data_IF_931961083118
#
_entry.id   IF_931961083118
#
_cell.length_a   1.000
_cell.length_b   1.000
_cell.length_c   1.000
_cell.angle_alpha   90.00
_cell.angle_beta   90.00
_cell.angle_gamma   90.00
#
_symmetry.space_group_name_H-M   'P 1'
#
loop_
_entity.id
_entity.type
_entity.pdbx_description
1 polymer ?
#
# COMPACT_ATOMS: atom_id res chain seq x y z
N UNK A 1 -34.47 6.67 -8.44
CA UNK A 1 -33.52 6.18 -7.41
C UNK A 1 -32.15 6.39 -8.01
N UNK A 2 -31.59 7.10 -7.07
CA UNK A 2 -30.41 8.15 -7.55
C UNK A 2 -29.74 7.55 -8.09
N UNK A 3 -28.88 7.29 -9.29
CA UNK A 3 -27.66 6.91 -9.71
C UNK A 3 -26.58 7.35 -8.68
N UNK A 4 -26.03 6.80 -8.32
CA UNK A 4 -25.12 6.57 -7.36
C UNK A 4 -23.85 7.48 -7.88
N UNK A 5 -24.34 8.93 -7.25
CA UNK A 5 -22.84 9.99 -7.48
C UNK A 5 -21.62 9.48 -7.46
N UNK A 6 -20.81 9.22 -8.88
CA UNK A 6 -19.38 8.69 -8.39
C UNK A 6 -18.44 10.31 -7.60
N UNK A 7 -18.55 9.53 -6.14
CA UNK A 7 -17.56 10.43 -5.86
C UNK A 7 -16.00 11.32 -6.09
N UNK A 8 -15.81 10.42 -6.97
CA UNK A 8 -14.24 10.94 -7.42
C UNK A 8 -14.40 11.71 -8.60
N UNK A 9 -15.57 12.37 -9.04
CA UNK A 9 -15.88 12.84 -9.88
C UNK A 9 -16.58 14.42 -9.55
N UNK A 10 -16.73 14.54 -8.54
CA UNK A 10 -17.32 15.84 -7.31
C UNK A 10 -16.22 16.91 -7.61
N UNK A 11 -16.43 17.85 -7.00
CA UNK A 11 -15.44 18.83 -6.50
C UNK A 11 -14.64 18.07 -5.15
N UNK A 12 -13.29 18.11 -4.41
CA UNK A 12 -12.92 17.47 -3.71
C UNK A 12 -13.51 18.17 -2.34
N UNK A 13 -13.56 16.97 -1.09
CA UNK A 13 -14.14 17.08 0.38
C UNK A 13 -13.48 16.83 1.01
N UNK A 14 -13.36 17.48 2.29
CA UNK A 14 -12.71 17.42 3.46
C UNK A 14 -12.73 15.72 3.86
N UNK A 15 -13.79 15.12 3.94
CA UNK A 15 -14.23 13.56 3.81
C UNK A 15 -13.33 12.55 2.50
N UNK A 16 -13.74 13.00 1.91
CA UNK A 16 -12.84 12.35 0.51
C UNK A 16 -11.05 12.91 0.30
N UNK A 17 -10.48 13.64 1.01
CA UNK A 17 -8.90 13.80 1.46
C UNK A 17 -8.90 12.78 2.82
N UNK A 18 -9.32 12.95 3.56
CA UNK A 18 -9.66 11.89 4.69
C UNK A 18 -8.82 10.57 4.35
N UNK A 19 -10.40 9.87 3.75
CA UNK A 19 -10.30 8.71 2.62
C UNK A 19 -8.87 8.18 2.03
N UNK A 20 -8.39 9.23 1.47
CA UNK A 20 -7.18 9.65 0.59
C UNK A 20 -5.75 9.41 1.70
N UNK A 21 -5.52 10.39 2.57
CA UNK A 21 -4.88 10.42 4.04
C UNK A 21 -4.96 8.37 4.20
N UNK A 22 -6.17 8.45 4.39
CA UNK A 22 -6.13 7.17 5.65
C UNK A 22 -5.33 5.62 4.57
N UNK A 23 -5.77 6.19 3.07
CA UNK A 23 -5.22 5.22 2.06
C UNK A 23 -3.64 5.63 2.29
N UNK A 24 -3.29 6.51 1.84
CA UNK A 24 -1.98 6.78 1.60
C UNK A 24 -0.97 6.24 3.63
N UNK A 25 -1.35 6.33 4.51
CA UNK A 25 -1.09 5.76 5.69
C UNK A 25 -0.87 4.21 5.38
N UNK A 26 -2.11 3.57 5.15
CA UNK A 26 -2.37 2.03 5.45
C UNK A 26 -1.20 1.72 4.06
N UNK A 27 -0.62 2.00 3.03
CA UNK A 27 0.04 1.91 2.12
C UNK A 27 1.68 2.10 2.84
N UNK A 28 1.99 2.95 3.72
CA UNK A 28 3.44 3.58 4.44
C UNK A 28 3.31 2.38 5.47
N UNK A 29 2.14 2.64 5.71
CA UNK A 29 2.35 1.26 7.23
C UNK A 29 2.78 0.11 6.25
N UNK A 30 2.06 -0.98 5.68
CA UNK A 30 2.49 -1.88 4.75
C UNK A 30 3.83 -1.74 4.44
N UNK A 31 4.42 -0.69 3.67
CA UNK A 31 5.92 -0.67 3.16
C UNK A 31 6.77 -0.71 4.38
N UNK A 32 6.93 -0.18 5.57
CA UNK A 32 7.23 -0.01 6.76
C UNK A 32 7.48 -1.52 7.28
N UNK A 33 5.85 -2.18 7.52
CA UNK A 33 5.88 -3.55 8.13
C UNK A 33 6.69 -4.60 6.93
N UNK A 34 6.98 -3.94 5.99
CA UNK A 34 7.49 -5.15 4.69
C UNK A 34 8.98 -5.30 5.08
N UNK A 35 9.36 -3.88 5.21
CA UNK A 35 11.07 -3.56 5.36
C UNK A 35 11.45 -4.39 7.01
N UNK A 36 10.70 -4.47 7.81
CA UNK A 36 11.14 -4.17 9.52
C UNK A 36 10.45 -5.88 9.73
N UNK A 37 9.31 -5.70 9.19
CA UNK A 37 8.27 -7.17 10.10
C UNK A 37 8.63 -8.59 9.57
N UNK A 38 9.09 -9.91 10.71
CA UNK A 38 8.78 -11.37 9.44
C UNK A 38 7.28 -11.86 10.12
N UNK A 39 6.90 -11.31 11.34
CA UNK A 39 5.59 -11.31 12.13
C UNK A 39 4.78 -10.49 12.93
N UNK A 40 3.62 -10.58 13.21
CA UNK A 40 2.76 -9.87 13.98
C UNK A 40 2.56 -8.57 13.47
N UNK A 41 2.29 -8.51 11.96
CA UNK A 41 2.13 -7.24 11.32
C UNK A 41 1.37 -6.28 11.47
N UNK A 42 0.23 -6.85 12.25
CA UNK A 42 -0.58 -5.45 12.84
C UNK A 42 -0.13 -5.27 13.83
N UNK A 43 0.43 -5.61 14.17
CA UNK A 43 1.22 -5.39 16.05
C UNK A 43 -0.47 -5.62 16.97
N UNK A 44 -1.06 -6.46 16.63
CA UNK A 44 -1.93 -7.52 17.62
C UNK A 44 -1.74 -7.49 18.95
N UNK A 45 -0.38 -8.16 19.63
CA UNK A 45 0.65 -8.36 20.58
C UNK A 45 1.53 -7.07 20.80
N UNK A 46 2.40 -6.47 21.78
CA UNK A 46 3.05 -6.08 21.89
C UNK A 46 4.57 -6.48 20.92
N UNK A 47 5.08 -5.12 20.69
CA UNK A 47 5.95 -5.86 19.44
C UNK A 47 6.97 -6.33 20.18
N UNK A 48 7.77 -7.46 19.26
CA UNK A 48 9.28 -8.19 20.21
C UNK A 48 9.99 -8.54 19.63
N UNK A 49 11.21 -8.61 19.47
CA UNK A 49 12.62 -8.84 18.66
C UNK A 49 12.62 -9.93 17.76
N UNK A 50 11.06 -11.54 17.99
CA UNK A 50 11.14 -11.99 17.39
C UNK A 50 10.24 -11.81 15.81
N UNK A 51 9.60 -10.63 16.12
CA UNK A 51 8.49 -10.05 14.98
C UNK A 51 9.69 -9.34 13.96
N UNK A 52 10.53 -9.07 14.32
CA UNK A 52 11.66 -7.78 13.68
C UNK A 52 13.11 -8.41 12.84
N UNK A 53 13.14 -8.27 11.15
CA UNK A 53 13.72 -9.15 10.37
C UNK A 53 15.63 -8.93 11.17
N UNK A 54 16.03 -10.20 11.11
CA UNK A 54 17.76 -9.85 11.92
C UNK A 54 18.33 -9.38 10.78
N UNK A 55 17.92 -9.04 9.40
CA UNK A 55 18.77 -8.00 8.37
C UNK A 55 17.81 -7.02 7.70
N UNK A 56 17.83 -5.91 8.08
CA UNK A 56 16.95 -5.24 7.02
C UNK A 56 17.55 -4.74 6.08
N UNK A 57 16.67 -5.26 4.79
CA UNK A 57 17.39 -4.68 3.48
C UNK A 57 16.23 -3.88 2.59
N UNK A 58 16.05 -2.93 2.07
CA UNK A 58 15.22 -2.47 1.10
C UNK A 58 15.73 -0.68 1.57
N UNK A 59 14.54 0.00 0.89
CA UNK A 59 14.36 1.56 1.14
C UNK A 59 13.57 2.10 1.83
N UNK A 60 13.50 3.28 2.37
CA UNK A 60 12.60 3.95 3.32
C UNK A 60 12.52 5.19 2.18
N UNK A 61 13.87 5.62 2.39
CA UNK A 61 13.58 7.14 1.97
C UNK A 61 12.61 7.81 0.49
N UNK A 62 12.58 7.51 -0.80
CA UNK A 62 11.82 7.26 -1.43
C UNK A 62 10.13 7.10 -1.21
N UNK A 63 9.97 6.18 -0.55
CA UNK A 63 8.69 5.16 0.02
C UNK A 63 7.62 6.46 -0.17
N UNK A 64 7.34 6.63 1.32
CA UNK A 64 6.09 8.01 1.05
C UNK A 64 5.83 8.76 0.06
N UNK A 65 6.92 9.36 -0.37
CA UNK A 65 6.89 10.41 -1.52
C UNK A 65 6.16 9.54 -2.55
N UNK A 66 6.55 8.44 -2.92
CA UNK A 66 5.95 7.39 -4.21
C UNK A 66 4.95 7.02 -3.33
N UNK A 67 4.09 6.57 -2.29
CA UNK A 67 3.01 5.93 -2.04
C UNK A 67 1.73 7.14 -1.86
N UNK A 68 2.43 8.50 -1.58
CA UNK A 68 1.57 9.89 -1.89
C UNK A 68 1.16 9.83 -3.41
N UNK A 69 1.76 10.40 -4.33
CA UNK A 69 1.48 10.18 -5.61
C UNK A 69 1.11 9.16 -5.98
N UNK A 70 0.82 8.11 -5.73
CA UNK A 70 0.38 6.82 -5.97
C UNK A 70 -1.05 6.96 -5.95
N UNK A 71 -1.22 7.61 -4.26
CA UNK A 71 -2.92 7.27 -3.92
C UNK A 71 -3.39 8.90 -4.86
N UNK A 72 -2.44 9.80 -5.20
CA UNK A 72 -2.98 11.41 -6.20
C UNK A 72 -3.45 10.45 -7.65
N UNK A 73 -2.59 9.58 -7.94
CA UNK A 73 -2.52 9.14 -9.68
C UNK A 73 -4.09 8.51 -9.34
N UNK A 74 -4.30 7.72 -8.08
CA UNK A 74 -5.22 6.61 -8.12
C UNK A 74 -6.99 8.05 -8.21
N UNK A 75 -6.34 8.69 -7.68
CA UNK A 75 -7.35 9.82 -7.78
C UNK A 75 -7.82 10.27 -9.00
N UNK A 76 -6.43 10.65 -9.81
CA UNK A 76 -6.49 11.30 -11.19
C UNK A 76 -7.56 10.16 -11.83
N UNK A 77 -6.85 8.85 -12.30
CA UNK A 77 -7.58 7.17 -12.48
C UNK A 77 -9.20 7.64 -12.77
N UNK A 78 -9.90 7.60 -10.95
CA UNK A 78 -11.02 7.24 -10.70
C UNK A 78 -11.88 8.63 -11.61
N UNK A 79 -10.86 9.80 -11.27
CA UNK A 79 -12.00 11.12 -11.55
C UNK A 79 -12.38 11.42 -13.07
N UNK A 80 -11.05 11.06 -13.77
CA UNK A 80 -10.58 11.63 -14.87
C UNK A 80 -10.99 10.14 -15.86
N UNK A 81 -11.08 9.45 -15.51
CA UNK A 81 -11.50 7.60 -16.80
C UNK A 81 -10.22 7.09 -17.37
N UNK A 82 -8.94 7.93 -16.78
CA UNK A 82 -7.99 7.63 -17.28
C UNK A 82 -7.03 6.16 -17.55
N UNK A 83 -6.61 5.98 -18.31
CA UNK A 83 -5.95 5.06 -18.55
C UNK A 83 -4.54 5.20 -18.23
N UNK A 84 -3.78 4.96 -17.31
CA UNK A 84 -2.43 5.46 -16.43
C UNK A 84 -1.98 4.30 -17.08
N UNK A 85 -0.28 4.39 -17.05
CA UNK A 85 0.70 3.76 -16.66
C UNK A 85 1.99 4.86 -15.79
N UNK A 86 1.84 4.24 -14.26
CA UNK A 86 3.03 4.57 -13.59
C UNK A 86 4.27 4.16 -14.03
N UNK A 87 5.53 5.23 -14.15
CA UNK A 87 6.92 4.97 -14.18
C UNK A 87 7.60 5.34 -13.42
N UNK A 88 7.95 4.56 -12.20
CA UNK A 88 9.22 5.08 -10.71
C UNK A 88 10.10 4.64 -10.99
N UNK A 89 11.14 6.17 -11.74
CA UNK A 89 12.28 6.27 -11.59
C UNK A 89 13.32 6.00 -10.39
N UNK A 90 13.20 6.67 -9.03
CA UNK A 90 13.77 5.92 -7.86
C UNK A 90 13.16 4.31 -7.44
N UNK A 91 13.08 3.37 -8.73
CA UNK A 91 12.67 2.18 -7.98
C UNK A 91 13.10 1.28 -7.38
N UNK A 92 14.15 1.70 -6.60
CA UNK A 92 15.15 1.14 -5.13
C UNK A 92 13.77 0.97 -4.00
N UNK A 93 12.74 1.81 -3.87
CA UNK A 93 11.47 1.51 -3.13
C UNK A 93 10.54 1.05 -3.87
N UNK A 94 10.57 -0.12 -4.15
CA UNK A 94 9.62 -1.27 -4.94
C UNK A 94 8.85 -1.42 -3.67
N UNK A 95 8.91 -1.88 -2.39
CA UNK A 95 7.64 -2.16 -1.84
C UNK A 95 6.60 -1.09 -1.76
N UNK A 96 6.71 0.47 -2.42
CA UNK A 96 5.49 1.02 -2.58
C UNK A 96 4.49 0.52 -3.43
N UNK A 97 5.23 -0.06 -4.37
CA UNK A 97 4.17 -1.14 -5.51
C UNK A 97 3.63 -2.03 -5.15
N UNK A 98 4.46 -3.21 -3.97
CA UNK A 98 3.59 -3.84 -3.31
C UNK A 98 2.68 -3.62 -2.19
N UNK A 99 2.95 -2.58 -1.65
CA UNK A 99 1.92 -2.15 -0.63
C UNK A 99 0.77 -1.70 -1.22
N UNK A 100 0.64 -0.54 -2.36
CA UNK A 100 -0.39 -0.55 -3.23
C UNK A 100 -1.40 -1.66 -3.64
N UNK A 101 -0.55 -2.50 -4.92
CA UNK A 101 -0.80 -3.24 -5.60
C UNK A 101 -1.59 -4.50 -4.37
N UNK A 102 -1.04 -4.70 -3.13
CA UNK A 102 -1.38 -5.29 -1.94
C UNK A 102 -3.11 -5.22 -1.61
N UNK A 103 -3.15 -3.95 -1.53
CA UNK A 103 -4.38 -2.92 -0.95
C UNK A 103 -5.45 -3.00 -1.91
N UNK A 104 -5.05 -3.15 -3.18
CA UNK A 104 -6.23 -2.77 -4.76
C UNK A 104 -6.36 -4.21 -4.50
N UNK A 105 -5.91 -5.31 -4.20
CA UNK A 105 -6.32 -6.51 -4.40
C UNK A 105 -5.34 -7.54 -5.50
N UNK A 106 -5.16 -6.91 -6.23
CA UNK A 106 -4.62 -7.24 -7.87
C UNK A 106 -3.21 -7.58 -7.09
N UNK A 107 -2.39 -7.67 -6.33
CA UNK A 107 -1.32 -8.54 -6.25
C UNK A 107 -1.80 -9.78 -5.75
N UNK A 108 -2.71 -9.99 -4.67
CA UNK A 108 -3.67 -11.92 -4.57
C UNK A 108 -4.24 -12.01 -5.67
N UNK A 109 -4.40 -11.42 -6.74
CA UNK A 109 -4.96 -12.24 -8.08
C UNK A 109 -3.94 -12.72 -8.55
N UNK A 110 -2.33 -12.01 -8.90
CA UNK A 110 -1.20 -12.71 -8.91
C UNK A 110 -0.77 -13.61 -8.58
N UNK A 111 -0.77 -13.04 -6.95
CA UNK A 111 -0.02 -14.34 -5.97
C UNK A 111 -0.80 -14.82 -4.75
N UNK A 112 -1.44 -15.81 -5.68
CA UNK A 112 -3.16 -16.37 -4.54
C UNK A 112 -2.76 -16.84 -3.21
N UNK A 113 -1.11 -17.20 -3.01
CA UNK A 113 -0.79 -17.33 -2.10
C UNK A 113 -0.45 -16.57 -0.75
N UNK A 114 -0.59 -14.94 -0.86
CA UNK A 114 -0.39 -13.44 -0.51
C UNK A 114 -1.72 -13.09 -0.40
N UNK A 115 -2.80 -13.78 0.32
CA UNK A 115 -3.88 -13.27 0.43
C UNK A 115 -4.52 -12.28 1.15
N UNK A 116 -5.39 -11.16 1.13
CA UNK A 116 -6.29 -9.96 1.83
C UNK A 116 -6.81 -10.47 3.48
N UNK A 117 -6.07 -11.47 3.75
CA UNK A 117 -6.27 -12.08 5.49
C UNK A 117 -4.70 -11.58 5.97
N UNK A 118 -4.96 -12.25 7.52
CA UNK A 118 -3.61 -12.53 8.25
C UNK A 118 -2.47 -13.30 7.82
N UNK A 119 -3.06 -14.21 7.28
CA UNK A 119 -1.76 -15.23 6.85
C UNK A 119 -1.02 -14.71 5.77
N UNK A 120 -1.73 -13.96 4.64
CA UNK A 120 -1.19 -13.47 3.77
C UNK A 120 -0.39 -12.22 3.82
N UNK A 121 -1.01 -11.60 4.68
CA UNK A 121 0.08 -10.18 5.24
C UNK A 121 0.79 -10.51 5.71
N UNK A 122 1.12 -11.60 6.69
CA UNK A 122 2.16 -12.19 7.28
C UNK A 122 3.44 -12.73 6.06
N UNK A 123 3.11 -13.20 4.72
CA UNK A 123 3.60 -13.32 3.96
C UNK A 123 4.20 -12.17 3.12
N UNK A 124 3.54 -11.59 3.39
CA UNK A 124 3.70 -10.15 2.21
C UNK A 124 4.83 -9.33 3.24
N UNK A 125 4.90 -9.16 4.27
CA UNK A 125 5.67 -8.73 4.95
C UNK A 125 7.18 -9.84 5.33
N UNK A 126 7.25 -10.92 5.52
CA UNK A 126 8.16 -11.67 5.83
C UNK A 126 8.87 -11.77 4.29
N UNK A 127 8.22 -12.13 3.28
CA UNK A 127 9.09 -12.54 1.61
C UNK A 127 9.89 -11.25 0.90
N UNK A 128 9.57 -9.80 1.82
CA UNK A 128 9.93 -8.86 1.09
C UNK A 128 11.59 -8.75 1.35
N UNK A 129 12.32 -8.81 0.02
CA UNK A 129 13.81 -8.76 0.36
C UNK A 129 14.55 -9.85 1.76
N UNK A 130 13.94 -11.11 1.77
CA UNK A 130 14.46 -12.23 2.06
C UNK A 130 15.03 -13.12 1.33
#
# INVERSE_FOLDING_TARGET
MNEEMCVEKMPITDEYLEKMDAYWRAANYLAAAQLYLLDNPLLREPLKKEHIKKKIVGHWGTVPGQNFVYCHMNRAIKKYDLDMVLISGPGHGGNFFVANSYLEGTYSEVYPNVSQDMNGLKKLCKQFSF
#
